data_IF_980183805419
#
_entry.id   IF_980183805419
#
_cell.length_a   1.000
_cell.length_b   1.000
_cell.length_c   1.000
_cell.angle_alpha   90.00
_cell.angle_beta   90.00
_cell.angle_gamma   90.00
#
_symmetry.space_group_name_H-M   'P 1'
#
loop_
_entity.id
_entity.type
_entity.pdbx_description
1 polymer ?
#
# COMPACT_ATOMS: atom_id res chain seq x y z
N UNK A 1 -96.46 -64.17 67.31
CA UNK A 1 -96.85 -63.19 66.67
C UNK A 1 -95.92 -61.72 67.49
N UNK A 2 -95.61 -62.01 68.59
CA UNK A 2 -94.08 -60.46 68.60
C UNK A 2 -93.08 -60.49 67.72
N UNK A 3 -92.52 -61.96 67.12
CA UNK A 3 -91.11 -61.45 66.88
C UNK A 3 -91.19 -61.28 65.11
N UNK A 4 -92.62 -61.47 64.45
CA UNK A 4 -93.00 -60.82 63.11
C UNK A 4 -92.96 -59.22 63.45
N UNK A 5 -93.73 -58.51 63.95
CA UNK A 5 -93.92 -57.30 64.11
C UNK A 5 -92.06 -56.57 64.67
N UNK A 6 -91.11 -57.26 65.38
CA UNK A 6 -89.81 -56.63 65.90
C UNK A 6 -89.27 -56.30 64.29
N UNK A 7 -89.16 -57.71 63.47
CA UNK A 7 -88.67 -57.99 62.11
C UNK A 7 -89.40 -56.73 61.22
N UNK A 8 -90.49 -56.25 61.06
CA UNK A 8 -91.13 -55.48 60.51
C UNK A 8 -90.63 -53.93 60.56
N UNK A 9 -90.53 -53.89 61.79
CA UNK A 9 -89.65 -52.29 62.64
C UNK A 9 -88.57 -51.87 62.21
N UNK A 10 -87.53 -53.07 62.02
CA UNK A 10 -86.34 -53.23 62.10
C UNK A 10 -85.85 -53.01 60.66
N UNK A 11 -87.17 -53.59 59.95
CA UNK A 11 -86.69 -53.09 58.50
C UNK A 11 -87.42 -51.92 58.07
N UNK A 12 -88.57 -51.15 58.47
CA UNK A 12 -88.66 -49.91 58.32
C UNK A 12 -88.05 -49.03 58.81
N UNK A 13 -87.00 -49.13 60.03
CA UNK A 13 -85.76 -48.60 60.22
C UNK A 13 -85.03 -48.09 59.00
N UNK A 14 -84.45 -49.60 58.82
CA UNK A 14 -83.45 -49.85 58.01
C UNK A 14 -84.38 -48.99 56.13
N UNK A 15 -84.98 -49.20 56.08
CA UNK A 15 -85.65 -48.83 54.49
C UNK A 15 -85.26 -47.35 54.39
N UNK A 16 -85.94 -46.76 56.05
CA UNK A 16 -86.00 -45.07 55.99
C UNK A 16 -84.17 -44.42 56.30
N UNK A 17 -83.45 -45.66 57.14
CA UNK A 17 -82.19 -44.75 56.96
C UNK A 17 -81.57 -44.98 55.34
N UNK A 18 -82.12 -46.45 54.54
CA UNK A 18 -81.42 -46.11 53.00
C UNK A 18 -82.42 -44.94 52.50
N UNK A 19 -83.47 -44.73 52.59
CA UNK A 19 -84.05 -43.66 52.06
C UNK A 19 -83.65 -41.92 52.56
N UNK A 20 -83.18 -42.03 53.33
CA UNK A 20 -82.46 -40.68 53.96
C UNK A 20 -81.00 -40.04 53.29
N UNK A 21 -80.28 -41.55 53.40
CA UNK A 21 -79.06 -41.86 52.67
C UNK A 21 -78.94 -41.26 50.92
N UNK A 22 -79.76 -42.13 50.40
CA UNK A 22 -80.17 -42.04 49.12
C UNK A 22 -80.12 -40.65 48.66
N UNK A 23 -81.45 -40.05 49.41
CA UNK A 23 -81.71 -38.61 49.48
C UNK A 23 -80.54 -37.57 49.69
N UNK A 24 -79.49 -37.96 50.47
CA UNK A 24 -78.51 -37.06 50.69
C UNK A 24 -76.93 -37.20 49.74
N UNK A 25 -77.21 -38.79 49.13
CA UNK A 25 -76.14 -39.11 48.12
C UNK A 25 -76.65 -38.49 46.59
N UNK A 26 -78.20 -38.33 46.18
CA UNK A 26 -78.44 -37.43 45.17
C UNK A 26 -78.05 -35.80 45.67
N UNK A 27 -77.99 -35.69 46.53
CA UNK A 27 -77.86 -33.82 46.60
C UNK A 27 -76.22 -34.02 46.51
N UNK A 28 -74.88 -35.14 46.98
CA UNK A 28 -73.87 -34.89 46.92
C UNK A 28 -73.70 -35.08 45.16
N UNK A 29 -74.69 -35.37 44.48
CA UNK A 29 -73.87 -36.15 43.28
C UNK A 29 -74.36 -34.61 42.50
N UNK A 30 -75.43 -34.15 42.47
CA UNK A 30 -76.01 -32.61 41.94
C UNK A 30 -75.07 -31.21 42.55
N UNK A 31 -74.22 -31.46 43.72
CA UNK A 31 -73.84 -30.61 43.84
C UNK A 31 -71.83 -30.73 43.58
N UNK A 32 -71.67 -32.08 42.94
CA UNK A 32 -70.70 -32.58 42.70
C UNK A 32 -70.28 -32.06 40.81
N UNK A 33 -71.80 -32.35 40.46
CA UNK A 33 -71.53 -32.02 38.58
C UNK A 33 -72.02 -30.77 39.03
N UNK A 34 -72.61 -29.56 39.39
CA UNK A 34 -72.67 -28.26 39.35
C UNK A 34 -71.26 -27.62 39.70
N UNK A 35 -70.79 -28.05 40.58
CA UNK A 35 -69.63 -27.98 40.77
C UNK A 35 -68.18 -28.10 39.41
N UNK A 36 -68.39 -29.48 38.93
CA UNK A 36 -67.81 -29.71 37.70
C UNK A 36 -68.21 -28.61 36.54
N UNK A 37 -69.28 -28.41 36.35
CA UNK A 37 -69.98 -27.77 35.69
C UNK A 37 -68.81 -26.32 35.38
N UNK A 38 -69.31 -25.58 36.83
CA UNK A 38 -68.39 -24.11 36.77
C UNK A 38 -66.62 -24.33 36.40
N UNK A 39 -66.21 -25.71 36.81
CA UNK A 39 -64.65 -25.67 36.64
C UNK A 39 -64.49 -25.80 34.63
N UNK A 40 -65.72 -26.69 34.12
CA UNK A 40 -65.41 -26.39 32.94
C UNK A 40 -65.41 -25.38 32.17
N UNK A 41 -66.56 -24.72 32.85
CA UNK A 41 -66.83 -23.01 31.89
C UNK A 41 -65.57 -22.31 32.60
N UNK A 42 -65.28 -22.11 33.36
CA UNK A 42 -63.89 -21.51 33.87
C UNK A 42 -62.42 -22.16 33.14
N UNK A 43 -62.53 -23.58 32.90
CA UNK A 43 -61.52 -24.17 32.00
C UNK A 43 -61.15 -23.34 30.60
N UNK A 44 -62.74 -23.79 29.90
CA UNK A 44 -62.85 -23.22 28.30
C UNK A 44 -62.64 -21.38 28.35
N UNK A 45 -63.16 -20.80 29.28
CA UNK A 45 -62.47 -19.80 29.31
C UNK A 45 -61.00 -19.26 29.45
N UNK A 46 -60.54 -19.68 30.45
CA UNK A 46 -59.21 -20.03 30.53
C UNK A 46 -58.40 -20.34 29.18
N UNK A 47 -58.31 -21.31 28.41
CA UNK A 47 -57.96 -21.72 27.21
C UNK A 47 -58.79 -20.95 26.04
N UNK A 48 -59.75 -20.38 25.85
CA UNK A 48 -60.02 -19.00 25.31
C UNK A 48 -58.92 -18.31 24.99
N UNK A 49 -58.99 -17.98 26.54
CA UNK A 49 -57.63 -16.20 26.45
C UNK A 49 -56.43 -17.05 26.24
N UNK A 50 -55.78 -18.15 26.41
CA UNK A 50 -54.85 -18.30 26.09
C UNK A 50 -54.61 -18.79 24.64
N UNK A 51 -55.37 -19.08 24.25
CA UNK A 51 -55.52 -18.96 22.93
C UNK A 51 -55.30 -17.81 21.88
N UNK A 52 -56.32 -16.94 22.09
CA UNK A 52 -56.12 -15.40 21.57
C UNK A 52 -54.75 -14.76 21.88
N UNK A 53 -54.28 -15.13 22.87
CA UNK A 53 -52.83 -14.24 23.16
C UNK A 53 -51.97 -15.18 22.36
N UNK A 54 -51.90 -16.07 21.81
CA UNK A 54 -50.90 -16.77 21.81
C UNK A 54 -51.34 -16.54 20.11
N UNK A 55 -52.48 -16.31 19.53
CA UNK A 55 -52.97 -15.56 18.06
C UNK A 55 -52.31 -14.30 17.12
N UNK A 56 -52.03 -13.30 18.36
CA UNK A 56 -52.23 -12.17 18.67
C UNK A 56 -50.18 -12.00 18.62
N UNK A 57 -49.63 -12.80 19.54
CA UNK A 57 -48.27 -12.80 19.63
C UNK A 57 -47.83 -13.41 18.57
N UNK A 58 -48.41 -14.48 17.39
CA UNK A 58 -47.64 -14.62 16.00
C UNK A 58 -48.07 -13.77 15.13
N UNK A 59 -49.20 -13.28 15.39
CA UNK A 59 -48.90 -12.08 14.43
C UNK A 59 -48.24 -10.80 14.45
N UNK A 60 -47.71 -10.37 15.64
CA UNK A 60 -46.53 -9.72 15.97
C UNK A 60 -46.00 -9.95 15.52
N UNK A 61 -45.06 -11.39 15.62
CA UNK A 61 -43.52 -12.04 15.31
C UNK A 61 -43.55 -11.49 14.06
N UNK A 62 -44.77 -12.42 13.27
CA UNK A 62 -44.82 -12.09 12.19
C UNK A 62 -44.22 -10.57 11.13
N UNK A 63 -45.13 -9.80 12.08
CA UNK A 63 -44.46 -8.27 11.43
C UNK A 63 -43.27 -7.57 11.61
N UNK A 64 -42.47 -8.37 12.88
CA UNK A 64 -41.24 -8.45 13.37
C UNK A 64 -40.04 -8.29 12.08
N UNK A 65 -39.81 -9.34 11.30
CA UNK A 65 -38.98 -9.11 10.36
C UNK A 65 -39.36 -8.53 9.32
N UNK A 66 -40.33 -8.25 8.73
CA UNK A 66 -40.75 -6.89 8.04
C UNK A 66 -40.00 -5.41 8.29
N UNK A 67 -41.39 -5.10 9.90
CA UNK A 67 -40.05 -4.17 10.34
C UNK A 67 -38.66 -4.02 10.32
N UNK A 68 -37.69 -4.83 10.86
CA UNK A 68 -36.15 -4.94 10.23
C UNK A 68 -35.68 -4.74 9.06
N UNK A 69 -36.24 -5.09 8.31
CA UNK A 69 -35.72 -5.11 6.92
C UNK A 69 -36.11 -3.78 6.21
N UNK A 70 -37.55 -3.31 6.18
CA UNK A 70 -38.20 -1.59 6.31
C UNK A 70 -36.83 -0.67 6.97
N UNK A 71 -36.32 -0.90 8.18
CA UNK A 71 -35.46 -0.24 8.88
C UNK A 71 -34.06 -0.33 7.89
N UNK A 72 -33.56 -1.25 7.64
CA UNK A 72 -32.53 -1.70 6.88
C UNK A 72 -32.55 -0.63 5.35
N UNK A 73 -33.58 -1.07 4.80
CA UNK A 73 -33.36 -0.43 3.47
C UNK A 73 -33.65 1.37 3.64
N UNK A 74 -34.77 1.74 4.84
CA UNK A 74 -34.08 3.48 4.68
C UNK A 74 -33.05 3.79 5.26
N UNK A 75 -32.13 3.12 5.92
CA UNK A 75 -31.11 3.56 6.20
C UNK A 75 -29.97 3.57 4.70
N UNK A 76 -30.43 2.29 3.78
CA UNK A 76 -29.74 2.76 2.91
C UNK A 76 -29.77 3.78 1.88
N UNK A 77 -30.98 3.70 1.89
CA UNK A 77 -31.80 4.91 1.16
C UNK A 77 -31.28 6.27 1.16
N UNK A 78 -30.88 6.20 2.48
CA UNK A 78 -30.28 7.46 3.62
C UNK A 78 -28.79 7.52 2.86
N UNK A 79 -27.98 6.42 3.49
CA UNK A 79 -26.64 6.42 2.53
C UNK A 79 -26.21 6.93 1.30
N UNK A 80 -27.05 5.98 0.04
CA UNK A 80 -27.34 6.67 -1.14
C UNK A 80 -27.59 8.44 -1.68
N UNK A 81 -28.91 9.12 -0.65
CA UNK A 81 -29.23 10.06 -0.67
C UNK A 81 -27.66 11.10 -0.46
N UNK A 82 -26.67 10.81 0.39
CA UNK A 82 -25.91 11.30 0.92
C UNK A 82 -24.73 11.52 -0.10
N UNK A 83 -24.10 10.22 0.10
CA UNK A 83 -23.20 9.81 -1.31
C UNK A 83 -23.79 10.43 -2.60
N UNK A 84 -24.94 10.42 -3.17
CA UNK A 84 -25.31 11.11 -4.13
C UNK A 84 -25.23 12.60 -4.32
N UNK A 85 -24.72 13.11 -2.86
CA UNK A 85 -25.33 14.77 -3.02
C UNK A 85 -23.44 15.39 -2.58
N UNK A 86 -22.86 14.56 -2.03
CA UNK A 86 -21.32 14.46 -2.49
C UNK A 86 -20.41 14.66 -3.58
N UNK A 87 -21.34 13.37 -4.13
CA UNK A 87 -20.93 13.36 -5.72
C UNK A 87 -21.22 14.36 -6.82
N UNK A 88 -22.32 15.11 -6.17
CA UNK A 88 -23.07 15.96 -7.27
C UNK A 88 -21.90 17.37 -6.49
N UNK A 89 -21.43 17.56 -5.42
CA UNK A 89 -20.94 18.82 -5.04
C UNK A 89 -19.32 18.61 -5.57
N UNK A 90 -19.01 17.23 -6.07
CA UNK A 90 -17.70 16.98 -7.04
C UNK A 90 -17.05 17.33 -8.25
N UNK A 91 -18.96 16.94 -8.49
CA UNK A 91 -19.18 17.11 -10.24
C UNK A 91 -19.23 18.08 -10.50
N UNK A 92 -20.01 19.27 -9.43
CA UNK A 92 -20.18 20.82 -9.93
C UNK A 92 -18.85 21.33 -9.89
N UNK A 93 -18.01 21.08 -9.16
CA UNK A 93 -16.79 21.57 -9.24
C UNK A 93 -15.68 20.82 -9.89
N UNK A 94 -15.83 20.71 -11.29
CA UNK A 94 -14.83 19.67 -11.94
C UNK A 94 -13.06 20.55 -11.94
N UNK A 95 -13.02 21.83 -11.71
CA UNK A 95 -12.19 22.63 -11.46
C UNK A 95 -11.56 22.67 -9.66
N UNK A 96 -11.66 21.69 -9.24
CA UNK A 96 -11.71 21.43 -8.13
C UNK A 96 -9.90 21.36 -7.61
N UNK A 97 -9.90 21.92 -6.22
CA UNK A 97 -8.61 22.17 -6.23
C UNK A 97 -7.32 20.84 -6.61
N UNK A 98 -7.87 19.77 -6.49
CA UNK A 98 -7.03 19.19 -7.58
C UNK A 98 -7.01 18.97 -8.93
N UNK A 99 -8.04 19.43 -9.73
CA UNK A 99 -7.56 19.79 -10.74
C UNK A 99 -6.32 21.28 -11.34
N UNK A 100 -7.16 22.15 -10.90
CA UNK A 100 -5.64 23.24 -10.55
C UNK A 100 -4.56 22.71 -10.23
N UNK A 101 -4.13 22.19 -9.12
CA UNK A 101 -2.94 21.63 -8.54
C UNK A 101 -2.29 20.88 -9.56
N UNK A 102 -2.97 20.35 -10.28
CA UNK A 102 -2.50 19.52 -11.65
C UNK A 102 -1.93 20.39 -12.40
N UNK A 103 -2.46 21.52 -13.00
CA UNK A 103 -2.63 21.95 -13.66
C UNK A 103 -1.46 23.24 -13.69
N UNK A 104 -1.40 23.37 -12.18
CA UNK A 104 -0.04 24.30 -11.98
C UNK A 104 1.40 23.17 -11.54
N UNK A 105 1.27 22.26 -11.56
CA UNK A 105 1.88 20.95 -11.46
C UNK A 105 2.61 21.23 -13.29
N UNK A 106 1.72 20.49 -14.06
CA UNK A 106 2.24 20.98 -15.52
C UNK A 106 2.83 22.15 -16.04
N UNK A 107 2.55 23.59 -14.94
CA UNK A 107 3.16 24.32 -15.80
C UNK A 107 4.23 24.41 -14.95
N UNK A 108 4.63 24.46 -13.65
CA UNK A 108 5.78 24.50 -13.21
C UNK A 108 6.94 23.36 -14.32
N UNK A 109 6.19 22.39 -14.19
CA UNK A 109 7.09 21.02 -15.27
C UNK A 109 7.65 21.55 -16.62
N UNK A 110 6.78 22.55 -17.26
CA UNK A 110 6.77 23.14 -18.57
C UNK A 110 8.04 24.14 -18.20
N UNK A 111 7.95 24.78 -17.26
CA UNK A 111 8.84 25.95 -16.80
C UNK A 111 10.39 25.14 -16.88
N UNK A 112 10.24 24.26 -16.03
CA UNK A 112 11.86 23.51 -15.91
C UNK A 112 12.43 23.08 -17.15
N UNK A 113 11.43 22.61 -17.68
CA UNK A 113 11.76 21.77 -19.19
C UNK A 113 12.44 22.63 -19.95
N UNK A 114 11.88 24.34 -19.98
CA UNK A 114 12.16 24.85 -20.93
C UNK A 114 13.75 25.57 -20.37
N UNK A 115 13.92 25.45 -19.22
CA UNK A 115 15.38 26.06 -18.37
C UNK A 115 16.10 25.03 -18.59
N UNK A 116 15.91 24.07 -18.68
CA UNK A 116 17.22 22.96 -18.87
C UNK A 116 17.30 22.58 -19.94
N UNK A 117 16.45 22.89 -21.17
CA UNK A 117 16.62 22.75 -22.55
C UNK A 117 17.63 24.24 -22.86
N UNK A 118 17.54 25.35 -22.03
CA UNK A 118 18.17 26.92 -22.53
C UNK A 118 19.86 26.46 -21.60
N UNK A 119 19.91 25.83 -20.81
CA UNK A 119 21.03 25.15 -20.09
C UNK A 119 21.96 24.14 -21.20
N UNK A 120 21.39 23.49 -21.71
CA UNK A 120 21.70 22.58 -22.73
C UNK A 120 22.31 23.17 -24.05
N UNK A 121 21.73 24.30 -24.34
CA UNK A 121 21.77 24.85 -25.71
C UNK A 121 23.33 25.53 -25.43
N UNK A 122 23.57 26.32 -24.08
CA UNK A 122 24.51 26.85 -23.72
C UNK A 122 25.87 26.07 -23.51
N UNK A 123 24.88 25.02 -22.73
CA UNK A 123 26.50 23.92 -22.76
C UNK A 123 26.97 23.46 -24.05
N UNK A 124 26.41 23.45 -24.78
CA UNK A 124 26.58 22.70 -25.96
C UNK A 124 27.34 23.45 -26.79
N UNK A 125 26.89 25.21 -26.90
CA UNK A 125 27.64 26.45 -27.56
C UNK A 125 29.55 26.10 -26.93
N UNK A 126 29.38 26.38 -25.31
CA UNK A 126 30.65 26.50 -24.79
C UNK A 126 31.38 24.94 -25.06
N UNK A 127 31.14 24.00 -25.42
CA UNK A 127 31.79 22.53 -25.61
C UNK A 127 32.46 22.88 -26.91
N UNK A 128 31.53 23.41 -27.74
CA UNK A 128 31.83 23.16 -29.45
C UNK A 128 32.81 25.40 -30.02
N UNK A 129 32.82 25.97 -28.56
CA UNK A 129 34.29 26.78 -28.46
C UNK A 129 35.59 25.80 -28.03
N UNK A 130 35.68 25.18 -26.91
CA UNK A 130 36.55 24.62 -26.21
C UNK A 130 37.08 23.44 -26.94
N UNK A 131 36.32 22.93 -28.62
CA UNK A 131 36.95 21.70 -29.23
C UNK A 131 37.59 22.50 -30.28
N UNK A 132 37.24 24.02 -30.59
CA UNK A 132 38.10 24.67 -31.82
C UNK A 132 39.06 24.89 -31.33
N UNK A 133 39.33 25.29 -29.77
CA UNK A 133 40.44 26.31 -28.91
C UNK A 133 41.63 24.78 -28.53
N UNK A 134 40.96 24.02 -28.56
CA UNK A 134 41.90 22.59 -28.09
C UNK A 134 41.95 22.10 -29.41
N UNK A 135 41.47 22.19 -30.74
CA UNK A 135 42.40 22.20 -32.18
C UNK A 135 43.11 22.68 -32.67
N UNK A 136 43.51 23.93 -31.96
CA UNK A 136 44.29 24.86 -32.07
C UNK A 136 45.31 24.34 -31.60
N UNK A 137 45.48 24.39 -29.81
CA UNK A 137 46.33 23.96 -29.57
C UNK A 137 47.29 22.72 -29.72
N UNK A 138 46.41 21.57 -30.38
CA UNK A 138 46.86 20.66 -30.84
C UNK A 138 47.98 20.53 -31.88
N UNK A 139 47.51 21.79 -32.96
CA UNK A 139 48.20 22.10 -34.04
C UNK A 139 49.55 22.38 -33.38
N UNK A 140 49.56 23.67 -32.72
CA UNK A 140 51.02 24.20 -32.08
C UNK A 140 51.70 23.43 -31.59
N UNK A 141 51.11 22.48 -30.40
CA UNK A 141 52.25 21.54 -29.94
C UNK A 141 52.85 20.48 -31.38
N UNK A 142 52.08 20.21 -32.23
CA UNK A 142 52.59 19.60 -33.36
C UNK A 142 53.89 20.35 -33.98
N UNK A 143 53.34 21.37 -34.39
CA UNK A 143 54.21 22.55 -34.76
C UNK A 143 55.94 22.74 -34.40
N UNK A 144 55.20 22.76 -32.81
CA UNK A 144 56.18 22.69 -31.92
C UNK A 144 57.20 21.42 -31.61
N UNK A 145 56.51 20.50 -31.45
CA UNK A 145 57.36 19.02 -31.16
C UNK A 145 58.07 18.42 -32.77
N UNK A 146 57.65 19.41 -33.77
CA UNK A 146 58.55 19.04 -35.21
C UNK A 146 59.43 20.30 -34.85
N UNK A 147 59.63 21.07 -34.51
CA UNK A 147 60.60 22.33 -34.34
C UNK A 147 61.75 21.86 -33.46
N UNK A 148 61.34 21.34 -32.45
CA UNK A 148 62.56 21.10 -31.38
C UNK A 148 63.14 19.78 -31.72
N UNK A 149 62.44 18.31 -32.49
CA UNK A 149 63.03 17.59 -33.34
C UNK A 149 63.54 18.24 -34.05
N UNK A 150 64.02 19.05 -34.97
CA UNK A 150 64.92 19.40 -35.49
C UNK A 150 65.71 20.10 -34.98
N UNK A 151 65.87 20.96 -34.30
CA UNK A 151 66.62 21.52 -33.37
C UNK A 151 67.83 20.13 -32.69
N UNK A 152 66.85 19.26 -31.84
CA UNK A 152 67.70 17.83 -31.69
C UNK A 152 68.36 17.55 -32.49
N UNK A 153 67.71 16.92 -33.64
CA UNK A 153 68.86 16.57 -35.11
C UNK A 153 69.96 17.17 -35.11
N UNK A 154 70.16 18.91 -35.70
CA UNK A 154 70.79 19.78 -35.91
C UNK A 154 72.26 19.79 -34.69
N UNK A 155 71.65 20.23 -33.15
CA UNK A 155 72.66 19.71 -32.18
C UNK A 155 73.09 18.76 -31.85
N UNK A 156 72.46 17.17 -32.15
CA UNK A 156 73.36 15.87 -32.61
C UNK A 156 74.52 16.13 -33.53
N UNK A 157 74.05 16.60 -35.14
CA UNK A 157 74.92 16.71 -35.68
C UNK A 157 76.03 17.16 -35.27
N UNK A 158 75.92 18.17 -34.78
CA UNK A 158 77.02 19.22 -34.53
C UNK A 158 77.91 18.38 -33.43
N UNK A 159 77.56 17.84 -32.09
CA UNK A 159 78.62 17.45 -31.52
C UNK A 159 78.76 16.21 -31.86
N UNK A 160 78.44 15.51 -32.91
CA UNK A 160 79.10 14.26 -33.19
C UNK A 160 80.09 14.88 -34.09
N UNK A 161 80.35 15.90 -34.74
CA UNK A 161 81.10 16.57 -35.71
C UNK A 161 82.45 17.33 -34.48
N UNK A 162 82.03 17.62 -33.90
CA UNK A 162 83.39 18.12 -32.79
C UNK A 162 83.88 16.94 -32.06
N UNK A 163 82.97 15.52 -31.67
CA UNK A 163 83.74 14.45 -31.09
C UNK A 163 84.88 14.17 -31.75
N UNK A 164 84.39 13.68 -33.21
CA UNK A 164 85.11 13.10 -34.58
C UNK A 164 86.56 13.86 -35.04
N UNK A 165 85.99 15.66 -34.66
CA UNK A 165 87.25 16.54 -34.85
C UNK A 165 87.89 16.11 -33.40
N UNK A 166 87.82 15.79 -32.48
CA UNK A 166 88.38 16.05 -31.27
C UNK A 166 89.17 14.88 -31.09
N UNK A 167 88.59 13.37 -31.55
CA UNK A 167 89.66 12.19 -31.80
C UNK A 167 90.44 12.59 -32.58
N UNK A 168 90.05 13.38 -33.89
CA UNK A 168 91.56 13.53 -35.04
C UNK A 168 92.61 14.26 -34.42
N UNK A 169 92.35 15.30 -33.46
CA UNK A 169 93.38 16.18 -33.38
C UNK A 169 93.83 15.83 -31.95
N UNK A 170 93.60 14.80 -31.08
CA UNK A 170 94.28 13.42 -30.14
C UNK A 170 95.47 13.36 -31.18
N UNK A 171 95.10 11.96 -31.84
CA UNK A 171 95.76 11.25 -32.95
C UNK A 171 96.41 12.11 -33.39
N UNK A 172 96.50 13.24 -34.04
CA UNK A 172 97.73 14.61 -34.73
C UNK A 172 98.79 14.80 -33.32
N UNK A 173 98.11 14.80 -32.35
CA UNK A 173 99.06 15.40 -31.36
C UNK A 173 100.04 14.19 -30.79
N UNK A 174 99.55 12.78 -31.15
CA UNK A 174 100.25 11.60 -30.29
C UNK A 174 101.38 11.93 -31.58
N UNK A 175 101.21 11.72 -32.65
CA UNK A 175 101.79 11.77 -34.19
C UNK A 175 102.80 12.64 -33.67
N UNK A 176 102.86 13.54 -33.47
CA UNK A 176 103.71 15.15 -33.05
C UNK A 176 104.57 14.28 -32.06
N UNK A 177 103.82 13.95 -30.68
CA UNK A 177 104.50 13.89 -29.49
C UNK A 177 106.11 12.41 -30.26
N UNK A 178 105.00 11.70 -30.96
CA UNK A 178 106.22 10.67 -31.54
C UNK A 178 106.88 11.10 -31.93
N UNK A 179 106.62 11.65 -33.15
CA UNK A 179 107.94 12.73 -34.06
C UNK A 179 108.91 13.40 -32.84
N UNK A 180 108.72 14.26 -32.53
CA UNK A 180 109.33 15.24 -31.60
C UNK A 180 110.45 14.12 -30.53
N UNK A 181 109.69 13.32 -29.87
CA UNK A 181 110.50 12.07 -29.25
C UNK A 181 111.16 11.76 -30.13
N UNK A 182 111.55 11.18 -31.23
CA UNK A 182 112.66 10.60 -32.22
C UNK A 182 113.18 11.54 -32.62
N UNK A 183 113.39 12.83 -32.86
CA UNK A 183 114.19 13.64 -32.99
C UNK A 183 115.18 14.39 -32.13
N UNK A 184 114.60 14.05 -30.91
CA UNK A 184 114.66 14.20 -29.71
C UNK A 184 116.20 13.16 -29.56
N UNK A 185 115.81 11.80 -29.90
CA UNK A 185 116.71 10.96 -29.50
C UNK A 185 117.63 11.09 -30.73
N UNK A 186 117.87 11.18 -31.88
CA UNK A 186 118.28 11.49 -33.09
C UNK A 186 119.44 12.72 -32.47
N UNK A 187 119.47 13.70 -31.93
CA UNK A 187 119.99 14.96 -31.46
C UNK A 187 120.78 14.28 -30.47
N UNK A 188 120.39 13.70 -29.32
CA UNK A 188 121.19 13.02 -28.47
C UNK A 188 122.07 11.81 -28.93
N UNK A 189 121.82 10.99 -30.11
CA UNK A 189 122.91 10.84 -30.71
C UNK A 189 124.22 11.47 -31.51
N UNK A 190 124.54 12.47 -31.65
CA UNK A 190 125.02 13.49 -32.68
C UNK A 190 126.17 13.89 -31.21
N UNK A 191 125.97 13.97 -30.34
CA UNK A 191 127.09 14.78 -28.79
C UNK A 191 127.47 12.93 -28.54
#
# INVERSE_FOLDING_TARGET
>A
MENSKLQCENLETQIKALHTENVKLKFDIEAAQEEFEEHMIRYNEYYAKIKAHKDSLGEEERKHSFMIELHEKRDLVKKLKTMKEELRQDLQNPEGNRMKQVQDDITMLKNKIITVKESIIEKTCFLEKEKKIHEKLRKEIEVQHKRYGAILKRLHCQVNKLQSHRRQWQWNIQQLEKTAAELRRCIAMKE
#
